data_IF_132049772103
#
_entry.id   IF_132049772103
#
_cell.length_a   1.000
_cell.length_b   1.000
_cell.length_c   1.000
_cell.angle_alpha   90.00
_cell.angle_beta   90.00
_cell.angle_gamma   90.00
#
_symmetry.space_group_name_H-M   'P 1'
#
loop_
_entity.id
_entity.type
_entity.pdbx_description
1 polymer ?
#
# COMPACT_ATOMS: atom_id res chain seq x y z
N UNK A 1 43.73 -68.41 -7.82
CA UNK A 1 43.30 -68.15 -8.95
C UNK A 1 44.86 -68.16 -10.12
N UNK A 2 45.48 -68.85 -10.14
CA UNK A 2 46.75 -68.03 -11.34
C UNK A 2 46.23 -67.82 -12.52
N UNK A 3 46.55 -66.08 -12.92
CA UNK A 3 46.53 -65.34 -13.66
C UNK A 3 45.83 -66.00 -14.77
N UNK A 4 46.82 -66.91 -15.09
CA UNK A 4 46.57 -67.97 -16.51
C UNK A 4 45.37 -68.50 -16.87
N UNK A 5 44.69 -68.61 -16.00
CA UNK A 5 43.10 -69.55 -15.90
C UNK A 5 42.21 -68.03 -15.96
N UNK A 6 42.44 -67.57 -15.60
CA UNK A 6 41.65 -65.88 -15.90
C UNK A 6 41.91 -65.41 -17.67
N UNK A 7 42.70 -65.36 -17.51
CA UNK A 7 42.62 -65.25 -19.29
C UNK A 7 42.28 -66.02 -20.06
N UNK A 8 42.28 -67.81 -19.57
CA UNK A 8 41.34 -68.41 -20.55
C UNK A 8 40.03 -68.08 -20.49
N UNK A 9 39.46 -67.59 -19.37
CA UNK A 9 38.14 -67.48 -19.46
C UNK A 9 37.55 -66.43 -20.27
N UNK A 10 39.02 -64.93 -20.35
CA UNK A 10 37.90 -63.90 -21.00
C UNK A 10 38.30 -64.02 -22.35
N UNK A 11 39.14 -64.44 -22.94
CA UNK A 11 39.35 -65.18 -24.44
C UNK A 11 38.15 -66.03 -24.67
N UNK A 12 37.40 -66.78 -23.70
CA UNK A 12 36.11 -67.88 -24.06
C UNK A 12 35.31 -66.98 -24.31
N UNK A 13 34.90 -65.65 -23.06
CA UNK A 13 33.46 -64.94 -22.55
C UNK A 13 33.74 -63.28 -23.63
N UNK A 14 34.98 -63.46 -24.04
CA UNK A 14 35.29 -61.55 -24.73
C UNK A 14 33.91 -61.14 -25.27
N UNK A 15 32.76 -61.87 -26.05
CA UNK A 15 31.88 -61.72 -26.40
C UNK A 15 30.90 -60.83 -25.23
N UNK A 16 30.98 -61.28 -24.19
CA UNK A 16 30.07 -60.92 -23.29
C UNK A 16 30.47 -59.41 -22.83
N UNK A 17 31.82 -59.09 -22.63
CA UNK A 17 32.24 -58.09 -22.61
C UNK A 17 31.39 -56.58 -22.59
N UNK A 18 30.92 -56.83 -24.54
CA UNK A 18 30.27 -55.05 -24.68
C UNK A 18 28.36 -55.36 -23.92
N UNK A 19 28.33 -56.73 -23.79
CA UNK A 19 26.63 -56.36 -22.94
C UNK A 19 27.15 -56.33 -21.18
N UNK A 20 27.83 -56.45 -21.04
CA UNK A 20 28.33 -56.45 -19.44
C UNK A 20 28.67 -54.49 -19.79
N UNK A 21 29.26 -54.09 -20.18
CA UNK A 21 29.36 -52.34 -20.59
C UNK A 21 28.25 -51.48 -20.87
N UNK A 22 27.52 -52.58 -21.58
CA UNK A 22 25.75 -51.97 -21.91
C UNK A 22 24.67 -51.88 -20.71
N UNK A 23 25.26 -52.50 -19.91
CA UNK A 23 24.54 -53.35 -18.49
C UNK A 23 24.91 -51.97 -17.56
N UNK A 24 26.55 -52.01 -17.37
CA UNK A 24 27.13 -50.89 -16.57
C UNK A 24 26.78 -49.36 -16.86
N UNK A 25 27.07 -49.16 -18.44
CA UNK A 25 26.15 -47.52 -18.78
C UNK A 25 24.94 -47.52 -18.72
N UNK A 26 24.20 -48.30 -18.65
CA UNK A 26 22.58 -48.33 -18.04
C UNK A 26 22.23 -47.84 -17.09
N UNK A 27 23.18 -48.50 -16.09
CA UNK A 27 23.00 -48.26 -14.49
C UNK A 27 23.34 -46.71 -14.13
N UNK A 28 24.69 -46.34 -14.95
CA UNK A 28 24.98 -45.03 -14.56
C UNK A 28 24.11 -44.08 -14.88
N UNK A 29 23.56 -44.19 -16.22
CA UNK A 29 22.59 -43.91 -16.94
C UNK A 29 21.55 -43.47 -16.04
N UNK A 30 20.99 -44.54 -15.42
CA UNK A 30 19.83 -44.32 -14.53
C UNK A 30 20.04 -43.92 -13.11
N UNK A 31 21.10 -43.74 -12.86
CA UNK A 31 21.27 -43.13 -11.46
C UNK A 31 21.67 -41.66 -11.58
N UNK A 32 22.31 -41.01 -12.69
CA UNK A 32 22.58 -39.74 -13.00
C UNK A 32 21.12 -38.78 -13.54
N UNK A 33 20.25 -39.91 -14.02
CA UNK A 33 18.64 -39.68 -14.38
C UNK A 33 18.15 -39.53 -13.03
N UNK A 34 17.83 -40.06 -11.98
CA UNK A 34 16.97 -40.42 -11.00
C UNK A 34 18.05 -39.01 -9.84
N UNK A 35 19.13 -38.87 -10.02
CA UNK A 35 19.67 -37.28 -9.13
C UNK A 35 19.37 -36.18 -9.83
N UNK A 36 19.32 -35.96 -11.38
CA UNK A 36 18.45 -34.80 -11.66
C UNK A 36 17.62 -34.20 -11.83
N UNK A 37 16.70 -36.10 -11.53
CA UNK A 37 15.06 -35.55 -11.05
C UNK A 37 14.71 -35.15 -10.00
N UNK A 38 15.76 -35.92 -8.80
CA UNK A 38 15.58 -35.44 -7.56
C UNK A 38 15.68 -34.16 -7.38
N UNK A 39 17.18 -33.43 -7.86
CA UNK A 39 17.62 -32.11 -7.59
C UNK A 39 16.39 -31.42 -8.48
N UNK A 40 15.92 -31.49 -9.93
CA UNK A 40 14.82 -31.03 -10.49
C UNK A 40 13.54 -30.98 -9.35
N UNK A 41 12.71 -32.04 -8.90
CA UNK A 41 12.13 -31.71 -8.15
C UNK A 41 12.04 -31.00 -6.75
N UNK A 42 13.12 -31.31 -6.09
CA UNK A 42 13.49 -30.07 -5.20
C UNK A 42 13.37 -28.98 -5.24
N UNK A 43 14.02 -28.23 -6.63
CA UNK A 43 14.14 -27.65 -6.70
C UNK A 43 12.67 -26.72 -7.10
N UNK A 44 11.99 -27.36 -8.02
CA UNK A 44 10.19 -27.23 -8.06
C UNK A 44 9.67 -27.18 -7.15
N UNK A 45 9.82 -27.55 -5.88
CA UNK A 45 9.07 -28.02 -4.44
C UNK A 45 9.41 -26.50 -3.65
N UNK A 46 10.71 -25.95 -3.29
CA UNK A 46 11.34 -24.79 -3.21
C UNK A 46 10.40 -23.39 -3.95
N UNK A 47 10.03 -23.34 -5.04
CA UNK A 47 10.34 -22.18 -5.80
C UNK A 47 8.44 -22.50 -5.82
N UNK A 48 7.95 -23.61 -5.89
CA UNK A 48 6.33 -23.68 -5.48
C UNK A 48 5.57 -23.14 -4.53
N UNK A 49 6.65 -23.38 -3.57
CA UNK A 49 6.60 -22.99 -1.96
C UNK A 49 7.01 -21.39 -1.88
N UNK A 50 7.95 -20.89 -2.13
CA UNK A 50 8.02 -19.34 -2.42
C UNK A 50 6.81 -18.51 -2.98
N UNK A 51 6.33 -19.33 -3.68
CA UNK A 51 5.18 -18.57 -4.96
C UNK A 51 4.00 -18.53 -3.97
N UNK A 52 3.62 -19.93 -3.30
CA UNK A 52 2.35 -19.58 -2.25
C UNK A 52 2.67 -19.02 -0.96
N UNK A 53 3.75 -18.73 -0.57
CA UNK A 53 4.02 -17.73 0.32
C UNK A 53 4.09 -16.60 0.20
N UNK A 54 4.78 -16.03 -1.16
CA UNK A 54 4.30 -14.87 -2.26
C UNK A 54 3.05 -14.35 -2.40
N UNK A 55 2.00 -15.34 -2.30
CA UNK A 55 0.91 -14.71 -2.74
C UNK A 55 -0.12 -15.32 -1.02
N UNK A 56 0.57 -15.73 -0.48
CA UNK A 56 -0.54 -15.42 1.24
C UNK A 56 0.09 -13.96 1.71
N UNK A 57 1.47 -13.62 1.48
CA UNK A 57 1.55 -12.16 1.65
C UNK A 57 1.04 -11.03 1.06
N UNK A 58 0.52 -11.49 -0.23
CA UNK A 58 -0.04 -10.44 -1.42
C UNK A 58 -1.80 -10.33 -0.80
N UNK A 59 -2.28 -11.54 0.07
CA UNK A 59 -3.45 -11.84 0.64
C UNK A 59 -3.07 -10.99 1.65
N UNK A 60 -2.58 -11.63 2.53
CA UNK A 60 -2.20 -10.65 3.67
C UNK A 60 -2.24 -9.05 3.58
N UNK A 61 -1.23 -8.63 2.84
CA UNK A 61 -1.16 -6.74 2.48
C UNK A 61 -2.86 -6.86 2.49
N UNK A 62 -3.43 -7.11 0.95
CA UNK A 62 -4.49 -6.68 0.81
C UNK A 62 -5.57 -6.62 2.30
N UNK A 63 -5.42 -7.49 2.91
CA UNK A 63 -6.91 -7.44 3.73
C UNK A 63 -6.25 -6.33 4.62
N UNK A 64 -5.05 -6.47 5.11
CA UNK A 64 -4.57 -4.97 6.14
C UNK A 64 -4.75 -3.85 5.89
N UNK A 65 -4.68 -3.64 4.03
CA UNK A 65 -5.06 -1.77 3.36
C UNK A 65 -6.43 -1.94 3.41
N UNK A 66 -7.20 -2.90 3.28
CA UNK A 66 -8.50 -2.76 3.26
C UNK A 66 -9.42 -1.94 4.87
N UNK A 67 -8.53 -2.53 5.67
CA UNK A 67 -8.88 -2.61 7.21
C UNK A 67 -8.79 -1.62 7.99
N UNK A 68 -7.47 -1.07 7.62
CA UNK A 68 -6.85 0.47 7.18
C UNK A 68 -7.80 1.90 6.97
N UNK A 69 -7.92 1.34 5.74
CA UNK A 69 -9.00 2.17 5.33
C UNK A 69 -10.14 2.40 6.11
N UNK A 70 -10.60 1.65 6.32
CA UNK A 70 -11.96 1.25 7.31
C UNK A 70 -11.63 1.63 8.34
N UNK A 71 -10.43 1.56 9.15
CA UNK A 71 -9.96 2.19 10.74
C UNK A 71 -9.93 3.60 10.13
N UNK A 72 -9.03 4.28 8.82
CA UNK A 72 -8.99 5.84 8.74
C UNK A 72 -10.55 6.68 8.75
N UNK A 73 -11.26 5.79 7.72
CA UNK A 73 -12.38 6.62 8.11
C UNK A 73 -13.58 6.46 8.63
N UNK A 74 -13.33 5.60 9.98
CA UNK A 74 -14.33 5.70 10.99
C UNK A 74 -13.78 6.83 11.81
N UNK A 75 -12.18 6.19 12.36
CA UNK A 75 -11.57 7.75 12.92
C UNK A 75 -11.77 8.92 12.97
N UNK A 76 -11.67 9.26 11.34
CA UNK A 76 -12.42 10.67 10.84
C UNK A 76 -13.74 10.90 11.15
N UNK A 77 -14.54 10.06 11.22
CA UNK A 77 -16.29 10.34 11.57
C UNK A 77 -16.46 10.18 12.90
N UNK A 78 -15.78 9.41 13.68
CA UNK A 78 -15.53 9.81 14.93
C UNK A 78 -15.06 10.96 15.26
N UNK A 79 -13.84 11.65 14.99
CA UNK A 79 -13.39 12.97 15.80
C UNK A 79 -14.36 14.19 15.05
N UNK A 80 -15.37 13.79 13.47
CA UNK A 80 -16.24 14.83 13.67
C UNK A 80 -17.13 14.90 14.25
N UNK A 81 -18.04 13.68 15.04
CA UNK A 81 -18.84 13.67 15.71
C UNK A 81 -18.29 14.02 16.99
N UNK A 82 -17.52 13.96 17.64
CA UNK A 82 -17.15 14.72 18.83
C UNK A 82 -16.81 16.25 18.42
N UNK A 83 -16.45 16.50 17.60
CA UNK A 83 -16.26 18.31 17.35
C UNK A 83 -17.54 19.26 17.11
N UNK A 84 -18.39 18.26 16.25
CA UNK A 84 -19.51 18.59 15.82
C UNK A 84 -20.42 19.38 16.81
N UNK A 85 -20.88 19.08 18.38
CA UNK A 85 -21.73 19.35 19.23
C UNK A 85 -20.91 20.98 19.74
N UNK A 86 -19.55 21.00 19.64
CA UNK A 86 -18.91 22.24 20.14
C UNK A 86 -18.89 23.15 18.86
N UNK A 87 -18.76 22.75 17.87
CA UNK A 87 -19.04 23.38 16.99
C UNK A 87 -20.44 24.49 17.16
N UNK A 88 -21.55 23.49 16.93
CA UNK A 88 -22.72 23.97 16.76
C UNK A 88 -22.84 24.57 18.49
N UNK A 89 -22.45 24.20 19.30
CA UNK A 89 -22.68 25.13 20.38
C UNK A 89 -22.04 26.24 20.63
N UNK A 90 -20.70 26.66 19.99
CA UNK A 90 -19.51 27.99 20.05
C UNK A 90 -20.45 28.91 18.66
N UNK A 91 -21.14 27.96 17.81
CA UNK A 91 -21.80 29.80 16.80
C UNK A 91 -22.82 29.77 17.92
N UNK A 92 -24.02 29.25 17.87
CA UNK A 92 -24.84 29.25 18.90
C UNK A 92 -25.30 30.27 19.50
N UNK A 93 -23.84 30.16 21.08
CA UNK A 93 -23.46 30.80 22.03
C UNK A 93 -23.38 32.53 21.19
N UNK A 94 -21.91 32.41 20.52
CA UNK A 94 -21.56 34.01 19.47
C UNK A 94 -22.84 34.27 18.99
N UNK A 95 -23.72 33.78 18.03
CA UNK A 95 -24.95 33.82 17.83
C UNK A 95 -25.77 34.92 18.82
N UNK A 96 -26.22 33.72 19.84
CA UNK A 96 -27.22 34.27 20.98
C UNK A 96 -26.50 35.71 22.21
N UNK A 97 -25.21 35.82 22.25
CA UNK A 97 -24.33 36.84 22.48
C UNK A 97 -24.58 37.94 21.56
N UNK A 98 -24.44 38.21 20.31
CA UNK A 98 -24.27 39.28 18.67
C UNK A 98 -26.00 39.60 18.80
N UNK A 99 -26.99 38.99 19.92
CA UNK A 99 -28.28 39.40 19.86
C UNK A 99 -28.33 40.20 21.16
N UNK A 100 -27.63 40.35 22.19
CA UNK A 100 -27.50 40.76 23.16
C UNK A 100 -27.39 42.97 23.36
N UNK A 101 -27.63 43.34 23.71
CA UNK A 101 -27.35 44.85 23.76
C UNK A 101 -25.77 44.72 23.38
N UNK A 102 -25.00 44.19 24.46
CA UNK A 102 -23.46 44.30 24.82
C UNK A 102 -22.73 43.54 23.56
N UNK A 103 -22.96 42.75 23.60
CA UNK A 103 -22.56 42.46 22.18
C UNK A 103 -22.86 42.91 20.51
N UNK A 104 -24.50 43.64 20.46
CA UNK A 104 -24.04 44.34 18.99
C UNK A 104 -23.63 45.69 19.57
N UNK A 105 -23.41 45.94 20.62
CA UNK A 105 -22.16 47.03 20.99
C UNK A 105 -20.41 47.12 21.12
N UNK A 106 -20.60 45.36 20.85
CA UNK A 106 -18.94 44.96 20.53
C UNK A 106 -18.81 45.09 19.30
N UNK A 107 -19.98 44.48 18.60
CA UNK A 107 -19.81 44.22 16.89
C UNK A 107 -20.15 45.66 15.96
N UNK A 108 -19.99 46.84 16.93
CA UNK A 108 -20.40 48.15 16.44
C UNK A 108 -20.00 49.12 15.02
N UNK A 109 -20.71 49.86 14.58
CA UNK A 109 -22.17 50.38 14.59
C UNK A 109 -23.04 49.66 13.09
N UNK A 110 -23.68 49.86 13.05
CA UNK A 110 -24.58 49.72 11.38
C UNK A 110 -23.78 50.46 10.44
N UNK A 111 -23.53 52.02 11.23
CA UNK A 111 -22.51 52.54 10.08
C UNK A 111 -21.18 51.54 9.65
N UNK A 112 -20.54 50.94 10.58
CA UNK A 112 -18.93 49.99 9.82
C UNK A 112 -19.92 49.18 8.98
N UNK A 113 -21.15 48.28 9.48
CA UNK A 113 -21.72 47.29 8.32
C UNK A 113 -22.26 47.79 6.82
N UNK A 114 -22.40 49.52 6.73
CA UNK A 114 -23.01 49.93 6.01
C UNK A 114 -21.86 50.35 5.64
N UNK A 115 -20.74 50.93 6.08
CA UNK A 115 -19.36 51.36 5.48
C UNK A 115 -18.79 50.08 4.75
N UNK A 116 -18.56 48.79 5.42
CA UNK A 116 -18.32 47.83 4.53
C UNK A 116 -19.31 47.48 3.24
N UNK A 117 -20.46 47.29 3.31
CA UNK A 117 -21.69 47.11 2.41
C UNK A 117 -21.10 48.30 1.10
N UNK A 118 -21.30 49.85 1.85
CA UNK A 118 -20.65 50.48 0.83
C UNK A 118 -19.64 50.76 0.23
N UNK A 119 -18.83 50.11 0.73
CA UNK A 119 -17.28 49.70 0.18
C UNK A 119 -17.22 48.49 -1.03
N UNK A 120 -17.79 47.77 -0.77
CA UNK A 120 -18.04 46.13 -1.36
C UNK A 120 -18.95 47.10 -2.71
N UNK A 121 -19.90 47.88 -2.40
CA UNK A 121 -20.93 47.89 -3.44
C UNK A 121 -19.41 48.64 -4.54
N UNK A 122 -18.93 49.89 -3.96
CA UNK A 122 -17.61 50.47 -4.60
C UNK A 122 -17.02 49.68 -5.65
N UNK A 123 -16.38 48.80 -4.73
CA UNK A 123 -15.04 48.00 -5.10
C UNK A 123 -16.09 47.05 -6.27
N UNK A 124 -17.17 46.29 -6.41
CA UNK A 124 -17.95 45.60 -7.50
C UNK A 124 -18.76 46.75 -8.11
N UNK A 125 -18.77 47.64 -8.21
CA UNK A 125 -19.69 48.80 -8.93
C UNK A 125 -19.34 48.47 -10.14
N UNK A 126 -18.80 47.88 -10.65
CA UNK A 126 -18.57 47.47 -12.71
C UNK A 126 -18.47 45.82 -12.95
N UNK A 127 -18.69 45.06 -11.71
CA UNK A 127 -18.39 43.57 -12.36
C UNK A 127 -20.15 43.36 -12.06
N UNK A 128 -20.11 42.56 -13.22
CA UNK A 128 -21.51 42.01 -13.41
C UNK A 128 -21.94 40.69 -12.60
N UNK A 129 -23.24 41.31 -11.91
CA UNK A 129 -23.59 39.99 -10.82
C UNK A 129 -23.53 38.70 -10.78
N UNK A 130 -21.92 38.51 -10.06
CA UNK A 130 -21.76 37.17 -10.06
C UNK A 130 -23.19 36.32 -8.93
N UNK A 131 -24.17 34.98 -9.74
CA UNK A 131 -24.23 34.29 -8.44
C UNK A 131 -23.84 33.57 -8.09
N UNK A 132 -24.03 34.07 -6.57
CA UNK A 132 -22.96 33.03 -5.34
C UNK A 132 -21.28 33.33 -4.93
N UNK A 133 -21.53 34.47 -4.26
CA UNK A 133 -20.48 33.76 -2.90
C UNK A 133 -20.49 32.92 -2.18
N UNK A 134 -20.39 32.22 -1.33
CA UNK A 134 -18.58 32.12 -1.45
C UNK A 134 -18.19 31.06 -0.13
N UNK A 135 -17.61 30.04 -0.63
CA UNK A 135 -17.02 29.72 1.52
C UNK A 135 -16.00 29.09 0.24
N UNK A 136 -15.06 29.23 1.26
CA UNK A 136 -13.34 28.60 1.44
C UNK A 136 -11.84 29.16 0.39
N UNK A 137 -12.29 30.13 0.89
CA UNK A 137 -10.36 30.46 0.52
C UNK A 137 -9.86 30.44 2.41
N UNK A 138 -8.57 29.95 3.06
CA UNK A 138 -8.33 30.48 4.35
C UNK A 138 -7.61 29.09 4.07
N UNK A 139 -6.07 28.61 3.70
CA UNK A 139 -4.64 28.27 4.47
C UNK A 139 -3.51 28.55 3.75
N UNK A 140 -2.77 29.54 4.13
CA UNK A 140 -1.48 29.98 4.03
C UNK A 140 -0.57 29.38 5.12
N UNK A 141 0.62 28.85 4.85
CA UNK A 141 1.58 28.55 5.54
C UNK A 141 2.08 27.64 6.86
N UNK A 142 3.04 26.85 6.38
CA UNK A 142 3.62 26.21 7.21
C UNK A 142 5.04 25.67 6.19
N UNK A 143 5.84 26.36 7.09
CA UNK A 143 7.62 26.38 6.51
C UNK A 143 8.14 25.35 6.71
N UNK A 144 9.38 25.66 5.64
CA UNK A 144 10.10 24.10 5.23
C UNK A 144 10.99 23.87 6.22
N UNK A 145 11.50 22.48 6.44
CA UNK A 145 12.86 21.90 6.62
C UNK A 145 13.65 22.26 5.61
N UNK A 146 14.92 22.59 6.32
CA UNK A 146 16.23 23.17 5.35
C UNK A 146 17.47 22.01 5.22
N UNK A 147 17.41 21.53 4.00
CA UNK A 147 17.85 20.11 3.65
C UNK A 147 19.57 20.93 3.03
N UNK A 148 20.55 20.62 4.36
CA UNK A 148 22.04 20.73 4.20
C UNK A 148 22.63 19.75 2.96
N UNK A 149 23.33 20.34 2.14
CA UNK A 149 24.58 19.73 1.74
C UNK A 149 25.46 20.60 1.47
#
# INVERSE_FOLDING_TARGET
>A
MTWAAGFALLRRFWWTVPMIGLLVALLFTRETLADRTATLKSERASWTAEIAKAEQLRAAAEKRFAVQQTTALTTFADRLANREPIILRSTDTVRTYAQTDAGRAACLPADRVRGIDALDAELFAGDPASPDGGDEALHGDAGTPAVRR
#
